data_IF_504303554209
#
_entry.id   IF_504303554209
#
_cell.length_a   1.000
_cell.length_b   1.000
_cell.length_c   1.000
_cell.angle_alpha   90.00
_cell.angle_beta   90.00
_cell.angle_gamma   90.00
#
_symmetry.space_group_name_H-M   'P 1'
#
loop_
_entity.id
_entity.type
_entity.pdbx_description
1 polymer ?
#
# COMPACT_ATOMS: atom_id res chain seq x y z
N UNK A 1 18.88 -7.73 -14.94
CA UNK A 1 17.44 -8.43 -15.01
C UNK A 1 16.23 -8.92 -15.56
N UNK A 2 15.87 -9.65 -16.17
CA UNK A 2 14.33 -9.39 -16.98
C UNK A 2 13.86 -8.22 -16.69
N UNK A 3 13.17 -7.75 -17.86
CA UNK A 3 12.60 -6.61 -17.94
C UNK A 3 10.84 -6.54 -17.14
N UNK A 4 10.42 -7.62 -17.43
CA UNK A 4 8.89 -7.83 -17.22
C UNK A 4 9.14 -9.22 -15.76
N UNK A 5 8.42 -8.86 -14.87
CA UNK A 5 7.96 -10.26 -13.72
C UNK A 5 7.62 -11.82 -14.31
N UNK A 6 7.02 -11.74 -15.21
CA UNK A 6 6.52 -12.71 -16.06
C UNK A 6 7.74 -13.55 -16.62
N UNK A 7 8.67 -12.99 -17.26
CA UNK A 7 9.83 -13.89 -17.64
C UNK A 7 10.47 -13.94 -16.68
N UNK A 8 10.41 -13.35 -15.50
CA UNK A 8 10.80 -14.18 -14.76
C UNK A 8 9.94 -15.10 -13.82
N UNK A 9 9.28 -15.29 -13.33
CA UNK A 9 8.36 -16.13 -13.24
C UNK A 9 8.45 -17.39 -13.90
N UNK A 10 8.90 -17.54 -15.37
CA UNK A 10 8.93 -17.85 -16.09
C UNK A 10 10.26 -18.98 -16.40
N UNK A 11 11.13 -17.96 -16.00
CA UNK A 11 12.66 -18.39 -15.74
C UNK A 11 12.65 -19.36 -14.79
N UNK A 12 12.09 -18.66 -13.06
CA UNK A 12 12.48 -19.48 -12.00
C UNK A 12 11.80 -21.41 -11.77
N UNK A 13 10.58 -20.87 -12.49
CA UNK A 13 9.44 -21.77 -13.00
C UNK A 13 10.30 -23.02 -13.67
N UNK A 14 11.86 -23.08 -13.85
CA UNK A 14 12.72 -24.17 -14.60
C UNK A 14 13.12 -24.94 -13.39
N UNK A 15 13.14 -24.54 -11.90
CA UNK A 15 13.67 -25.14 -10.95
C UNK A 15 12.73 -26.18 -10.39
N UNK A 16 13.23 -26.82 -9.42
CA UNK A 16 12.43 -27.19 -8.62
C UNK A 16 11.34 -28.45 -8.86
N UNK A 17 11.31 -29.00 -9.77
CA UNK A 17 10.26 -30.16 -9.92
C UNK A 17 10.22 -31.58 -9.63
N UNK A 18 9.23 -32.15 -9.72
CA UNK A 18 9.01 -33.54 -9.11
C UNK A 18 8.95 -33.63 -7.63
N UNK A 19 8.77 -32.34 -6.84
CA UNK A 19 8.91 -31.88 -5.55
C UNK A 19 9.96 -32.42 -4.89
N UNK A 20 11.27 -31.83 -5.53
CA UNK A 20 12.22 -31.35 -4.91
C UNK A 20 12.21 -29.97 -4.88
N UNK A 21 13.28 -29.68 -4.02
CA UNK A 21 13.75 -27.92 -3.57
C UNK A 21 14.74 -27.59 -5.10
N UNK A 22 14.15 -26.58 -5.46
CA UNK A 22 14.66 -25.47 -6.59
C UNK A 22 15.53 -24.78 -5.83
N UNK A 23 16.60 -23.83 -6.42
CA UNK A 23 17.03 -22.73 -6.06
C UNK A 23 17.58 -21.73 -7.17
N UNK A 24 17.37 -20.79 -7.10
CA UNK A 24 17.35 -19.70 -7.99
C UNK A 24 18.22 -18.64 -7.38
N UNK A 25 19.04 -18.05 -8.07
CA UNK A 25 19.44 -17.21 -7.29
C UNK A 25 20.26 -15.91 -8.59
N UNK A 26 19.60 -14.81 -8.17
CA UNK A 26 19.82 -13.37 -9.32
C UNK A 26 20.96 -12.85 -8.69
N UNK A 27 21.39 -12.28 -9.78
CA UNK A 27 23.18 -11.31 -10.05
C UNK A 27 21.92 -9.95 -10.09
N UNK A 28 22.32 -9.26 -9.70
CA UNK A 28 21.60 -7.70 -9.65
C UNK A 28 22.55 -6.54 -9.70
N UNK A 29 22.94 -6.10 -10.69
CA UNK A 29 23.31 -4.67 -10.43
C UNK A 29 22.44 -3.52 -10.22
N UNK A 30 22.91 -2.29 -10.21
CA UNK A 30 22.40 -0.90 -9.27
C UNK A 30 21.40 -0.67 -10.18
N UNK A 31 21.56 -0.62 -11.90
CA UNK A 31 20.29 -0.39 -12.33
C UNK A 31 19.35 -0.77 -12.73
N UNK A 32 19.53 -2.55 -11.93
CA UNK A 32 18.49 -3.60 -11.84
C UNK A 32 17.45 -3.51 -10.35
N UNK A 33 17.90 -2.60 -9.87
CA UNK A 33 17.04 -2.31 -8.04
C UNK A 33 15.87 -2.07 -8.17
N UNK A 34 15.58 -1.40 -9.55
CA UNK A 34 14.30 -1.11 -9.81
C UNK A 34 12.92 -2.50 -10.08
N UNK A 35 13.47 -3.27 -10.82
CA UNK A 35 13.50 -3.98 -11.13
C UNK A 35 12.89 -5.68 -10.58
N UNK A 36 13.91 -5.35 -9.47
CA UNK A 36 13.99 -6.67 -8.20
C UNK A 36 12.40 -5.82 -7.33
N UNK A 37 12.24 -4.77 -7.04
CA UNK A 37 11.43 -4.43 -6.27
C UNK A 37 9.91 -4.94 -7.15
N UNK A 38 9.92 -4.54 -8.54
CA UNK A 38 8.63 -4.72 -9.11
C UNK A 38 8.41 -6.42 -9.04
N UNK A 39 9.45 -7.06 -9.51
CA UNK A 39 9.08 -8.28 -9.31
C UNK A 39 8.91 -9.03 -8.07
N UNK A 40 9.21 -8.86 -6.85
CA UNK A 40 8.64 -9.17 -5.34
C UNK A 40 7.68 -8.65 -5.22
N UNK A 41 6.68 -7.39 -5.88
CA UNK A 41 5.95 -7.05 -5.72
C UNK A 41 4.67 -7.88 -6.71
N UNK A 42 5.08 -8.70 -7.73
CA UNK A 42 4.59 -9.16 -8.49
C UNK A 42 4.37 -10.88 -7.92
N UNK A 43 5.44 -11.58 -7.28
CA UNK A 43 5.26 -12.56 -6.57
C UNK A 43 4.98 -12.23 -5.26
N UNK A 44 4.20 -11.19 -4.97
CA UNK A 44 4.41 -11.32 -3.56
C UNK A 44 5.09 -11.66 -2.13
N UNK A 45 6.00 -11.62 -2.39
CA UNK A 45 7.62 -11.95 -1.41
C UNK A 45 8.55 -11.23 -1.97
N UNK A 46 9.29 -10.54 -0.89
CA UNK A 46 10.40 -10.34 -1.12
C UNK A 46 12.19 -11.13 -1.33
N UNK A 47 12.30 -10.80 -2.55
CA UNK A 47 13.69 -11.50 -2.51
C UNK A 47 14.87 -11.12 -1.61
N UNK A 48 15.24 -12.27 -0.94
CA UNK A 48 16.35 -12.48 0.02
C UNK A 48 17.79 -12.00 -0.43
N UNK A 49 18.16 -10.74 -0.08
CA UNK A 49 19.67 -10.61 -0.28
C UNK A 49 20.86 -11.34 0.65
N UNK A 50 21.54 -11.74 -0.18
CA UNK A 50 22.93 -12.52 0.66
C UNK A 50 24.14 -11.66 0.14
N UNK A 51 25.37 -11.73 1.13
CA UNK A 51 26.57 -11.56 0.49
C UNK A 51 27.39 -12.59 0.70
N UNK A 52 28.63 -12.69 -0.22
CA UNK A 52 29.56 -13.82 -0.18
C UNK A 52 30.61 -12.92 0.53
N UNK A 53 30.98 -13.53 1.66
CA UNK A 53 32.02 -12.43 2.49
C UNK A 53 33.48 -12.12 1.38
N UNK A 54 33.56 -13.12 0.96
CA UNK A 54 34.85 -13.01 -0.25
C UNK A 54 35.36 -12.10 -1.22
N UNK A 55 33.48 -11.21 -1.46
CA UNK A 55 32.95 -10.62 -2.79
C UNK A 55 32.24 -9.98 -1.99
N UNK A 56 32.65 -9.21 -1.56
CA UNK A 56 31.53 -7.96 -0.59
C UNK A 56 31.74 -6.97 -1.96
N UNK A 57 30.20 -6.57 -1.83
CA UNK A 57 29.74 -4.77 -3.01
C UNK A 57 30.64 -3.84 -2.26
N UNK A 58 31.78 -3.09 -2.94
CA UNK A 58 32.09 -1.76 -2.64
C UNK A 58 31.56 -0.85 -2.47
N UNK A 59 30.66 -0.89 -3.39
CA UNK A 59 29.22 0.44 -3.12
C UNK A 59 28.56 0.05 -2.59
N UNK A 60 27.82 1.21 -2.26
CA UNK A 60 26.05 0.85 -1.36
C UNK A 60 24.97 0.67 -1.76
N UNK A 61 23.76 -0.23 -1.59
CA UNK A 61 23.18 -0.55 -2.54
C UNK A 61 22.09 0.64 -3.06
N UNK A 62 21.64 0.92 -4.16
CA UNK A 62 20.36 1.75 -4.36
C UNK A 62 19.39 1.56 -3.65
N UNK A 63 18.61 2.96 -3.09
CA UNK A 63 17.61 2.76 -2.40
C UNK A 63 16.32 2.87 -3.22
N UNK A 64 15.53 1.61 -2.96
CA UNK A 64 13.79 2.02 -3.45
C UNK A 64 13.06 3.12 -3.49
N UNK A 65 13.49 3.95 -2.44
CA UNK A 65 12.64 5.32 -2.12
C UNK A 65 12.65 6.78 -3.73
N UNK A 66 11.95 5.91 -4.20
CA UNK A 66 11.59 7.44 -5.06
C UNK A 66 10.17 7.79 -3.84
N UNK A 67 10.53 8.11 -2.99
CA UNK A 67 10.10 9.19 -1.91
C UNK A 67 10.64 10.90 -2.47
N UNK A 68 10.52 10.98 -3.54
CA UNK A 68 10.43 12.31 -3.72
C UNK A 68 9.02 12.83 -3.13
N UNK A 69 8.81 13.86 -2.26
CA UNK A 69 8.17 14.47 -1.29
C UNK A 69 7.04 14.75 -2.72
N UNK A 70 5.40 14.58 -2.18
CA UNK A 70 5.13 14.49 -3.27
C UNK A 70 4.69 16.05 -3.53
N UNK A 71 4.53 16.78 -4.76
CA UNK A 71 4.74 17.98 -5.11
C UNK A 71 3.58 18.86 -4.71
N UNK A 72 3.74 20.31 -4.05
CA UNK A 72 2.85 21.01 -3.16
C UNK A 72 1.56 20.72 -3.77
N UNK A 73 1.68 20.99 -5.45
CA UNK A 73 0.04 20.75 -5.83
C UNK A 73 -0.29 19.66 -5.53
N UNK A 74 0.02 18.23 -5.70
CA UNK A 74 -0.61 17.05 -5.48
C UNK A 74 -0.83 16.96 -3.99
N UNK A 75 -0.59 17.78 -2.95
CA UNK A 75 -1.06 17.53 -1.36
C UNK A 75 -2.41 18.41 -1.62
N UNK A 76 -1.94 19.80 -1.94
CA UNK A 76 -3.13 21.10 -1.79
C UNK A 76 -4.49 19.93 -2.62
N UNK A 77 -4.23 19.16 -3.37
CA UNK A 77 -5.44 18.75 -3.80
C UNK A 77 -6.02 17.45 -3.66
N UNK A 78 -5.38 16.66 -2.59
CA UNK A 78 -5.71 15.58 -1.94
C UNK A 78 -6.02 16.45 -0.42
N UNK A 79 -5.94 17.48 0.22
CA UNK A 79 -6.43 17.66 1.18
C UNK A 79 -7.96 18.60 0.78
N UNK A 80 -7.80 19.07 -0.58
CA UNK A 80 -9.16 19.05 -0.72
C UNK A 80 -10.44 18.37 -0.94
N UNK A 81 -9.87 17.39 -1.54
CA UNK A 81 -10.73 16.26 -2.09
C UNK A 81 -10.80 14.97 -0.54
N UNK A 82 -10.32 15.46 0.41
CA UNK A 82 -10.54 14.83 1.65
C UNK A 82 -11.41 15.76 2.35
N UNK A 83 -11.71 17.02 2.01
CA UNK A 83 -12.08 17.64 3.06
C UNK A 83 -13.62 17.83 2.01
N UNK A 84 -13.98 17.64 0.39
CA UNK A 84 -15.18 17.44 -0.08
C UNK A 84 -16.13 16.29 0.18
N UNK A 85 -14.98 15.42 0.44
CA UNK A 85 -15.67 13.63 1.00
C UNK A 85 -15.84 14.05 2.30
N UNK A 86 -15.40 14.46 3.50
CA UNK A 86 -15.97 14.98 4.84
C UNK A 86 -17.18 15.95 4.76
N UNK A 87 -17.64 16.55 3.69
CA UNK A 87 -19.02 17.51 3.79
C UNK A 87 -20.17 16.31 2.88
N UNK A 88 -19.41 15.56 2.58
CA UNK A 88 -20.36 14.73 1.35
C UNK A 88 -20.68 13.16 2.08
N UNK A 89 -20.19 13.12 3.78
CA UNK A 89 -20.40 12.03 4.29
C UNK A 89 -22.20 12.76 4.78
N UNK A 90 -23.08 12.03 3.99
CA UNK A 90 -24.60 12.32 4.69
C UNK A 90 -24.45 11.50 5.64
N UNK A 91 -24.78 12.21 7.47
CA UNK A 91 -25.09 11.89 8.36
C UNK A 91 -26.67 10.24 8.08
N UNK A 92 -26.04 9.53 8.20
CA UNK A 92 -27.16 8.06 7.57
C UNK A 92 -28.34 8.42 8.84
N UNK A 93 -29.11 9.61 8.60
CA UNK A 93 -30.43 9.94 9.49
C UNK A 93 -31.62 8.43 8.99
N UNK A 94 -31.77 7.76 9.63
CA UNK A 94 -32.78 6.72 9.88
C UNK A 94 -34.16 7.30 9.35
N UNK A 95 -34.89 7.27 8.29
CA UNK A 95 -36.50 7.35 7.96
C UNK A 95 -37.45 7.56 9.53
N UNK A 96 -37.26 6.33 10.25
CA UNK A 96 -37.89 6.65 11.46
C UNK A 96 -37.37 7.46 12.49
N UNK A 97 -36.51 8.15 12.47
CA UNK A 97 -36.06 8.84 13.73
C UNK A 97 -36.47 10.42 12.99
N UNK A 98 -36.41 10.83 11.36
CA UNK A 98 -37.21 11.90 10.83
C UNK A 98 -38.61 12.42 10.95
N UNK A 99 -39.12 10.96 11.00
CA UNK A 99 -40.78 10.99 11.13
C UNK A 99 -41.54 11.42 12.53
N UNK A 100 -40.50 11.12 13.83
CA UNK A 100 -40.86 11.54 15.26
C UNK A 100 -40.83 12.73 16.22
N UNK A 101 -40.63 13.50 14.80
CA UNK A 101 -39.72 14.59 15.34
C UNK A 101 -41.25 15.69 16.27
N UNK A 102 -42.50 15.45 15.02
CA UNK A 102 -43.60 16.41 15.42
C UNK A 102 -44.45 16.02 16.30
N UNK A 103 -44.30 14.92 16.96
CA UNK A 103 -45.22 14.09 18.15
C UNK A 103 -44.84 13.90 19.62
N UNK A 104 -43.49 14.83 19.94
CA UNK A 104 -42.87 14.69 21.15
C UNK A 104 -43.87 15.42 22.27
N UNK A 105 -44.71 15.20 22.62
CA UNK A 105 -45.29 16.14 24.48
C UNK A 105 -43.87 16.53 24.80
N UNK A 106 -44.07 17.28 25.29
CA UNK A 106 -43.34 18.22 26.12
C UNK A 106 -43.64 17.51 27.30
N UNK A 107 -42.52 17.15 28.38
CA UNK A 107 -43.11 17.17 29.93
C UNK A 107 -43.53 18.79 30.29
N UNK A 108 -44.51 18.44 31.11
CA UNK A 108 -44.84 19.77 31.65
C UNK A 108 -44.28 20.16 32.90
N UNK A 109 -43.49 19.63 33.37
CA UNK A 109 -42.26 19.94 34.91
C UNK A 109 -41.03 20.10 34.02
N UNK A 110 -40.56 21.58 35.08
CA UNK A 110 -39.32 22.22 34.77
C UNK A 110 -38.47 21.55 35.54
N UNK A 111 -37.58 20.96 35.30
CA UNK A 111 -36.12 20.76 36.33
C UNK A 111 -36.03 21.75 37.23
N UNK A 112 -36.21 21.31 38.07
CA UNK A 112 -35.02 22.48 39.14
C UNK A 112 -33.67 22.29 38.90
N UNK A 113 -32.70 23.57 38.71
CA UNK A 113 -31.44 23.73 38.87
C UNK A 113 -30.76 23.33 40.16
N UNK A 114 -30.12 22.91 40.43
CA UNK A 114 -28.66 22.72 41.56
C UNK A 114 -27.58 22.53 40.84
#
# INVERSE_FOLDING_TARGET
MPRTADTYLHRIGRTGRAGRKGTAISLVEAHDHLLLGKVGRYLNEPLKARVIDELRPSTKVPSEKSNGKPSKKVLAKRIEDKLKNKEKAKVKVRHRDAKNVGKRRQPKAKPDAQ
#
